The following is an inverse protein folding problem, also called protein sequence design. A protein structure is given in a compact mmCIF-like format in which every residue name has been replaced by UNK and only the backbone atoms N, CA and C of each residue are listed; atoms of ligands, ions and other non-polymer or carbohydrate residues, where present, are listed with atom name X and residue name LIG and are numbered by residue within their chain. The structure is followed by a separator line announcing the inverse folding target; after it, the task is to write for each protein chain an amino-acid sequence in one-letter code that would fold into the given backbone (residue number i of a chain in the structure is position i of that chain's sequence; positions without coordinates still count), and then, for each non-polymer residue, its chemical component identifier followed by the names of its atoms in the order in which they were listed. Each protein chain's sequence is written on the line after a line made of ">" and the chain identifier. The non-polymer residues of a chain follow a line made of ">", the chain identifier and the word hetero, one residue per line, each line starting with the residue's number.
data_IF_668873389446
#
_entry.id   IF_668873389446
#
_cell.length_a   1.000
_cell.length_b   1.000
_cell.length_c   1.000
_cell.angle_alpha   90.00
_cell.angle_beta   90.00
_cell.angle_gamma   90.00
#
_symmetry.space_group_name_H-M   'P 1'
#
loop_
_entity.id
_entity.type
_entity.pdbx_description
1 polymer ?
#
# COMPACT_ATOMS: atom_id res chain seq x y z
N UNK A 1 5.55 -10.63 16.07
CA UNK A 1 5.02 -12.07 15.29
C UNK A 1 4.17 -12.64 14.51
N UNK A 2 2.79 -12.04 14.63
CA UNK A 2 2.03 -12.23 13.68
C UNK A 2 2.15 -11.57 12.28
N UNK A 3 2.44 -10.34 12.56
CA UNK A 3 2.65 -9.55 11.28
C UNK A 3 3.32 -9.59 10.09
N UNK A 4 4.66 -9.87 11.14
CA UNK A 4 6.27 -10.43 10.44
C UNK A 4 5.29 -11.62 9.56
N UNK A 5 5.15 -12.95 10.10
CA UNK A 5 4.38 -14.13 9.70
C UNK A 5 3.73 -13.51 7.94
N UNK A 6 2.66 -13.22 8.76
CA UNK A 6 1.81 -12.96 7.61
C UNK A 6 2.25 -11.96 6.54
N UNK A 7 3.31 -11.28 6.67
CA UNK A 7 4.33 -10.31 5.51
C UNK A 7 5.01 -11.52 4.47
N UNK A 8 5.87 -12.38 5.43
CA UNK A 8 6.29 -13.80 4.99
C UNK A 8 5.28 -14.07 3.60
N UNK A 9 4.49 -15.02 3.98
CA UNK A 9 3.09 -15.31 3.27
C UNK A 9 2.96 -14.57 2.15
N UNK A 10 2.26 -13.18 2.47
CA UNK A 10 2.59 -12.12 1.32
C UNK A 10 3.11 -12.04 0.18
N UNK A 11 4.41 -12.19 1.40
CA UNK A 11 5.44 -11.53 0.20
C UNK A 11 5.80 -12.88 -1.22
N UNK A 12 5.51 -14.45 -0.30
CA UNK A 12 5.83 -15.03 -1.70
C UNK A 12 4.55 -14.97 -3.04
N UNK A 13 3.68 -14.20 -2.54
CA UNK A 13 2.81 -13.84 -3.80
C UNK A 13 3.31 -13.19 -5.04
N UNK A 14 4.58 -12.91 -4.73
CA UNK A 14 5.40 -11.49 -5.92
C UNK A 14 4.27 -10.54 -6.17
N UNK A 15 3.49 -10.06 -5.46
CA UNK A 15 2.50 -8.48 -5.97
C UNK A 15 2.99 -7.92 -4.80
N UNK A 16 3.37 -6.74 -5.05
CA UNK A 16 3.14 -5.66 -3.95
C UNK A 16 1.68 -5.15 -3.73
N UNK A 17 0.82 -5.47 -3.95
CA UNK A 17 -0.66 -5.02 -4.15
C UNK A 17 -0.87 -6.09 -2.71
N UNK A 18 -0.22 -7.46 -2.32
CA UNK A 18 -0.63 -8.17 -1.39
C UNK A 18 0.36 -7.61 -0.34
N UNK A 19 1.00 -6.90 -0.40
CA UNK A 19 1.48 -6.33 0.99
C UNK A 19 1.08 -5.12 1.53
N UNK A 20 -0.15 -4.80 0.59
CA UNK A 20 -0.58 -3.75 1.60
C UNK A 20 -1.02 -3.80 3.03
N UNK A 21 -0.99 -2.89 3.56
CA UNK A 21 -1.54 -2.68 5.37
C UNK A 21 -2.62 -3.27 5.16
N UNK A 22 -4.00 -3.46 4.87
CA UNK A 22 -4.65 -3.79 5.21
C UNK A 22 -4.60 -5.21 5.02
N UNK A 23 -3.90 -5.97 4.55
CA UNK A 23 -3.53 -7.51 4.52
C UNK A 23 -2.70 -7.85 5.22
N UNK A 24 -1.47 -7.24 5.41
CA UNK A 24 -0.68 -7.94 6.55
C UNK A 24 -0.95 -7.55 8.09
N UNK A 25 -1.77 -6.49 8.11
CA UNK A 25 -2.01 -6.06 9.57
C UNK A 25 -4.14 -6.93 10.04
N UNK A 26 -4.61 -6.52 9.12
CA UNK A 26 -5.49 -7.17 8.59
C UNK A 26 -5.89 -8.50 8.80
N UNK A 27 -4.85 -8.98 8.38
CA UNK A 27 -5.13 -10.74 8.43
C UNK A 27 -4.47 -11.44 9.56
N UNK A 28 -3.38 -10.23 9.94
CA UNK A 28 -2.55 -10.83 11.38
C UNK A 28 -3.92 -10.66 12.41
N UNK A 29 -4.84 -9.73 12.40
CA UNK A 29 -5.54 -9.42 13.40
C UNK A 29 -6.91 -10.76 13.22
N UNK A 30 -7.38 -10.76 12.20
CA UNK A 30 -8.02 -11.91 12.52
C UNK A 30 -7.47 -13.55 12.70
N UNK A 31 -6.35 -13.37 12.55
CA UNK A 31 -5.69 -14.68 12.90
C UNK A 31 -5.32 -14.99 14.23
N UNK A 32 -4.95 -13.32 15.17
CA UNK A 32 -4.93 -13.27 16.67
C UNK A 32 -6.20 -13.57 17.18
N UNK A 33 -7.88 -12.89 16.44
CA UNK A 33 -8.74 -13.50 17.40
C UNK A 33 -9.53 -14.82 17.07
N UNK A 34 -8.91 -14.89 16.10
CA UNK A 34 -9.03 -16.76 15.59
C UNK A 34 -8.08 -18.05 16.24
N UNK A 35 -7.26 -17.11 16.89
CA UNK A 35 -6.34 -18.04 18.21
C UNK A 35 -6.99 -18.17 19.80
N UNK A 36 -7.19 -16.58 19.73
CA UNK A 36 -7.70 -16.12 21.14
C UNK A 36 -8.95 -17.33 20.87
N UNK A 37 -9.79 -17.08 19.86
CA UNK A 37 -10.90 -17.95 20.11
C UNK A 37 -11.41 -19.36 19.89
N UNK A 38 -10.22 -19.74 19.29
CA UNK A 38 -10.18 -21.64 19.70
C UNK A 38 -9.30 -21.65 20.83
N UNK A 39 -8.84 -21.18 21.92
CA UNK A 39 -7.92 -21.77 23.03
C UNK A 39 -6.67 -22.27 22.70
N UNK A 40 -6.17 -22.29 21.75
CA UNK A 40 -5.02 -22.61 21.32
C UNK A 40 -4.12 -22.38 22.32
N UNK A 41 -2.92 -22.94 22.56
CA UNK A 41 -2.44 -22.67 23.02
C UNK A 41 -1.19 -21.50 22.71
N UNK A 42 -0.81 -20.53 22.99
CA UNK A 42 0.14 -19.20 22.68
C UNK A 42 1.29 -18.91 23.18
N UNK A 43 1.42 -19.91 24.10
CA UNK A 43 2.87 -19.70 25.14
C UNK A 43 3.93 -18.91 23.99
N UNK A 44 4.41 -19.52 23.38
CA UNK A 44 5.02 -19.07 21.95
C UNK A 44 4.79 -17.05 21.63
N UNK A 45 4.01 -16.80 21.61
CA UNK A 45 3.15 -15.29 21.45
C UNK A 45 2.74 -14.50 22.73
N UNK A 46 2.96 -14.10 23.96
CA UNK A 46 3.14 -13.49 24.96
C UNK A 46 2.23 -12.10 24.77
N UNK A 47 2.84 -11.31 23.78
CA UNK A 47 2.00 -10.15 23.27
C UNK A 47 0.60 -10.09 23.33
N UNK A 48 0.06 -11.04 22.50
CA UNK A 48 -1.84 -12.04 22.20
C UNK A 48 -2.34 -11.50 23.19
N UNK A 49 -1.91 -11.82 24.62
CA UNK A 49 -2.53 -11.11 26.02
C UNK A 49 -2.87 -9.92 26.16
N UNK A 50 -1.83 -9.01 26.10
CA UNK A 50 -1.38 -7.73 25.81
C UNK A 50 -2.12 -6.79 24.68
N UNK A 51 -2.92 -7.57 24.01
CA UNK A 51 -3.04 -6.73 22.66
C UNK A 51 -4.53 -5.90 22.80
N UNK A 52 -4.31 -4.81 22.69
CA UNK A 52 -5.79 -3.71 22.84
C UNK A 52 -5.90 -3.68 21.43
N UNK A 53 -7.49 -4.63 20.60
CA UNK A 53 -8.18 -4.31 19.86
C UNK A 53 -8.52 -3.38 18.88
N UNK A 54 -8.71 -1.64 20.26
CA UNK A 54 -8.55 -0.71 19.32
C UNK A 54 -7.34 -0.25 18.93
N UNK A 55 -6.27 -0.39 19.52
CA UNK A 55 -5.01 0.25 19.00
C UNK A 55 -4.62 -0.14 17.67
N UNK A 56 -4.84 -1.69 17.35
CA UNK A 56 -4.86 -2.23 16.68
C UNK A 56 -5.45 -2.07 15.22
N UNK A 57 -6.52 -1.29 15.24
CA UNK A 57 -7.69 -0.53 14.20
C UNK A 57 -7.26 0.64 14.07
N UNK A 58 -6.47 1.42 14.81
CA UNK A 58 -6.40 2.84 14.90
C UNK A 58 -5.22 2.96 14.07
N UNK A 59 -4.15 2.00 14.48
CA UNK A 59 -3.12 1.29 13.80
C UNK A 59 -3.13 1.02 12.52
N UNK A 60 -4.17 0.33 11.79
CA UNK A 60 -4.33 -0.03 10.74
C UNK A 60 -5.08 1.07 9.96
N UNK A 61 -5.69 1.79 10.44
CA UNK A 61 -6.60 3.06 9.69
C UNK A 61 -5.29 4.06 9.13
N UNK A 62 -4.64 4.27 10.08
CA UNK A 62 -3.06 5.13 9.81
C UNK A 62 -2.14 4.66 8.88
N UNK A 63 -1.77 3.34 8.67
CA UNK A 63 -1.01 2.94 8.08
C UNK A 63 -1.80 2.59 6.96
N UNK A 64 -2.87 2.41 6.68
CA UNK A 64 -3.85 2.63 4.99
C UNK A 64 -3.54 4.11 5.01
N UNK A 65 -3.74 5.04 5.68
CA UNK A 65 -4.04 7.08 5.18
C UNK A 65 -2.26 6.86 4.71
N UNK A 66 -1.03 6.81 5.49
CA UNK A 66 -0.16 6.50 4.99
C UNK A 66 0.21 5.72 3.45
N UNK A 67 0.18 4.91 3.21
CA UNK A 67 -0.24 3.66 2.15
C UNK A 67 -0.90 4.73 0.76
N UNK A 68 -2.27 5.87 1.44
CA UNK A 68 -2.70 6.30 0.05
C UNK A 68 -1.81 7.48 0.54
N UNK A 69 -1.30 8.28 0.84
CA UNK A 69 -0.67 9.18 0.59
C UNK A 69 0.60 9.16 0.26
N UNK A 70 1.49 7.72 0.39
CA UNK A 70 2.86 7.75 -0.24
C UNK A 70 2.61 7.18 -1.95
N UNK A 71 1.37 6.08 -2.27
CA UNK A 71 0.81 6.31 -3.33
C UNK A 71 0.62 7.40 -4.27
N UNK A 72 -0.03 8.30 -3.56
CA UNK A 72 -0.04 9.91 -4.39
C UNK A 72 0.80 10.10 -4.65
N UNK A 73 1.52 10.38 -4.09
CA UNK A 73 3.16 11.16 -3.79
C UNK A 73 3.67 10.75 -4.67
N UNK A 74 4.04 9.09 -5.06
CA UNK A 74 5.42 8.64 -5.53
C UNK A 74 5.50 7.05 -6.43
N UNK A 75 3.73 6.68 -6.70
CA UNK A 75 3.49 5.53 -7.15
C UNK A 75 3.44 6.15 -8.72
N UNK A 76 3.36 7.01 -9.46
CA UNK A 76 3.48 7.66 -10.39
C UNK A 76 4.86 8.14 -10.92
N UNK A 77 5.78 8.38 -10.39
CA UNK A 77 6.87 8.59 -11.02
C UNK A 77 7.68 7.74 -11.54
N UNK A 78 7.32 6.19 -11.48
CA UNK A 78 8.17 4.93 -12.40
C UNK A 78 7.18 4.00 -12.62
N UNK A 79 7.00 4.26 -13.29
CA UNK A 79 5.48 2.79 -14.15
C UNK A 79 6.57 2.14 -15.40
N UNK A 80 6.77 0.77 -14.83
CA UNK A 80 7.03 0.21 -15.98
C UNK A 80 6.28 -0.17 -16.68
N UNK A 81 6.49 -0.11 -18.17
CA UNK A 81 5.86 -0.41 -19.66
C UNK A 81 5.92 -2.10 -19.68
N UNK A 82 5.35 -2.77 -20.09
CA UNK A 82 4.83 -4.69 -20.20
C UNK A 82 3.77 -4.08 -21.63
N UNK A 83 4.10 -4.97 -22.71
CA UNK A 83 3.48 -5.18 -23.52
C UNK A 83 2.45 -6.44 -23.18
N UNK A 84 0.89 -6.30 -23.55
CA UNK A 84 0.28 -7.97 -23.05
C UNK A 84 -0.94 -7.82 -24.33
N UNK A 85 -0.99 -8.73 -25.11
CA UNK A 85 -1.93 -8.78 -25.87
C UNK A 85 -3.60 -8.67 -25.37
N UNK A 86 -4.45 -7.89 -26.10
CA UNK A 86 -6.13 -7.72 -25.81
C UNK A 86 -6.41 -8.92 -26.31
N UNK A 87 -8.01 -8.70 -25.92
CA UNK A 87 -8.79 -9.62 -26.28
C UNK A 87 -9.13 -9.76 -27.48
N UNK A 88 -8.57 -8.24 -28.82
CA UNK A 88 -8.49 -8.51 -29.80
C UNK A 88 -7.46 -8.70 -30.78
N UNK A 89 -6.22 -9.82 -29.99
CA UNK A 89 -5.05 -10.24 -30.50
C UNK A 89 -4.18 -9.04 -30.86
N UNK A 90 -4.44 -7.86 -30.49
CA UNK A 90 -3.83 -6.96 -30.96
C UNK A 90 -2.57 -6.66 -29.22
N UNK A 91 -1.47 -6.57 -29.82
CA UNK A 91 -0.54 -6.07 -29.24
C UNK A 91 -0.81 -4.52 -28.02
N UNK A 92 -1.15 -4.26 -27.04
CA UNK A 92 -1.68 -2.92 -26.25
C UNK A 92 -0.38 -3.13 -25.16
N UNK A 93 0.50 -1.68 -25.36
CA UNK A 93 1.53 -0.99 -24.10
C UNK A 93 0.20 -1.17 -22.50
N UNK A 94 1.13 -1.73 -21.60
CA UNK A 94 -0.04 -1.32 -20.52
C UNK A 94 1.23 -0.80 -19.37
N UNK A 95 1.08 -0.35 -18.38
CA UNK A 95 1.99 0.38 -17.38
C UNK A 95 1.28 -0.42 -16.52
N UNK A 96 2.35 -0.97 -15.50
CA UNK A 96 2.81 -1.79 -14.19
C UNK A 96 3.11 -0.47 -13.05
N UNK A 97 2.67 0.13 -12.05
CA UNK A 97 3.07 0.46 -11.55
C UNK A 97 3.17 -0.33 -9.59
N UNK A 98 4.61 -0.80 -9.64
CA UNK A 98 4.40 -1.56 -8.33
C UNK A 98 5.84 -0.56 -7.06
N UNK A 99 5.41 -0.75 -6.12
CA UNK A 99 5.58 0.13 -5.36
C UNK A 99 5.71 -0.65 -4.23
N UNK A 100 7.36 -0.38 -3.46
CA UNK A 100 7.34 -1.02 -2.07
C UNK A 100 8.00 -0.04 -1.11
N UNK A 101 7.19 0.24 0.03
CA UNK A 101 8.12 1.26 0.47
C UNK A 101 8.38 0.36 2.28
N UNK A 102 9.74 0.95 2.66
CA UNK A 102 9.89 0.65 4.24
C UNK A 102 9.58 1.69 4.92
N UNK A 103 8.37 1.46 5.69
CA UNK A 103 8.61 2.20 7.01
C UNK A 103 9.19 2.09 8.16
N UNK A 104 9.53 3.55 8.90
CA UNK A 104 10.31 2.92 10.41
C UNK A 104 9.18 3.13 11.07
N UNK A 105 8.11 2.57 11.57
CA UNK A 105 7.31 2.33 12.64
C UNK A 105 7.62 2.78 13.70
N UNK A 106 7.22 4.00 14.61
CA UNK A 106 7.81 4.46 15.92
C UNK A 106 6.44 3.87 17.39
N UNK A 107 6.70 2.61 17.82
CA UNK A 107 5.51 2.48 18.92
C UNK A 107 6.41 2.66 20.30
N UNK A 108 4.93 3.39 21.37
CA UNK A 108 5.38 3.39 22.85
C UNK A 108 5.02 2.34 23.66
N UNK A 109 6.34 1.56 23.87
CA UNK A 109 5.44 0.42 25.14
C UNK A 109 6.15 0.74 26.27
N UNK A 110 4.97 -0.07 27.19
CA UNK A 110 5.75 0.32 28.92
C UNK A 110 7.26 -0.57 28.95
N UNK A 111 7.99 0.11 29.81
CA UNK A 111 9.18 -0.35 30.09
C UNK A 111 9.43 -1.17 30.65
N UNK A 112 8.73 -2.06 31.33
CA UNK A 112 8.36 -2.46 32.65
C UNK A 112 9.37 -3.43 32.53
N UNK A 113 10.11 -4.75 31.62
CA UNK A 113 10.46 -5.45 31.70
C UNK A 113 12.08 -5.02 30.51
N UNK A 114 11.51 -4.76 29.51
CA UNK A 114 12.25 -3.78 28.39
C UNK A 114 13.36 -2.70 28.85
N UNK A 115 13.96 -3.00 29.80
CA UNK A 115 15.59 -1.89 29.76
C UNK A 115 16.13 -2.27 28.34
N UNK A 116 15.85 -1.84 27.42
CA UNK A 116 17.31 -1.63 26.45
C UNK A 116 18.61 -1.77 26.62
N UNK A 117 18.97 -2.47 26.47
CA UNK A 117 20.62 -2.99 26.60
C UNK A 117 21.42 -1.70 26.33
N UNK A 118 21.21 -0.71 25.33
CA UNK A 118 21.31 0.50 25.21
C UNK A 118 21.34 1.54 25.99
N UNK A 119 22.39 1.73 26.64
CA UNK A 119 22.02 2.89 27.87
C UNK A 119 21.73 4.37 27.38
N UNK A 120 21.70 4.84 26.10
CA UNK A 120 21.35 6.59 25.55
C UNK A 120 19.93 5.90 24.75
N UNK A 121 19.34 4.79 24.95
CA UNK A 121 17.68 4.54 24.43
C UNK A 121 16.80 6.11 25.10
N UNK A 122 16.23 6.54 24.23
CA UNK A 122 15.05 7.35 24.62
C UNK A 122 14.23 6.69 25.31
N UNK A 123 13.80 6.93 26.86
CA UNK A 123 12.63 6.34 27.78
C UNK A 123 11.96 7.97 28.14
N UNK A 124 10.95 7.62 28.06
CA UNK A 124 9.91 8.69 27.97
C UNK A 124 9.05 8.54 29.77
N UNK A 125 9.40 9.34 30.21
CA UNK A 125 8.85 9.03 31.93
C UNK A 125 7.54 9.80 31.90
N UNK A 126 6.38 9.19 32.34
CA UNK A 126 5.06 10.12 32.52
C UNK A 126 4.85 9.46 33.40
N UNK A 127 4.47 10.81 34.98
CA UNK A 127 4.57 10.01 36.31
C UNK A 127 5.06 8.65 36.62
N UNK A 128 4.28 7.61 37.00
CA UNK A 128 4.61 6.52 37.61
C UNK A 128 4.88 5.50 36.36
N UNK A 129 4.84 5.60 34.98
CA UNK A 129 4.51 4.67 34.30
C UNK A 129 6.11 5.31 33.28
N UNK A 130 7.07 4.40 32.58
CA UNK A 130 8.47 4.53 32.02
C UNK A 130 7.69 3.80 30.74
N UNK A 131 8.01 4.47 29.62
CA UNK A 131 7.52 4.28 28.07
C UNK A 131 8.85 4.12 27.25
N UNK A 132 8.95 3.38 26.74
CA UNK A 132 10.26 3.21 25.77
C UNK A 132 9.91 2.96 24.16
N UNK A 133 10.56 3.62 23.57
CA UNK A 133 10.28 3.82 22.04
C UNK A 133 10.55 2.22 21.51
N UNK A 134 10.24 1.73 20.39
CA UNK A 134 10.54 0.24 19.69
C UNK A 134 10.32 0.84 18.29
N UNK A 135 11.53 0.38 17.99
CA UNK A 135 11.47 0.86 16.09
C UNK A 135 11.35 -0.65 15.27
N UNK A 136 10.13 -0.74 14.39
CA UNK A 136 9.65 -1.63 13.96
C UNK A 136 9.70 -1.26 12.23
N UNK A 137 10.75 -1.74 11.38
CA UNK A 137 10.68 -1.94 10.09
C UNK A 137 9.41 -2.06 9.40
N UNK A 138 8.54 -1.36 9.00
CA UNK A 138 7.09 -2.16 8.27
C UNK A 138 7.25 -1.58 6.83
N UNK A 139 7.00 -2.59 6.01
CA UNK A 139 6.91 -3.19 4.87
C UNK A 139 5.45 -2.34 3.94
N UNK A 140 5.52 -1.61 3.56
CA UNK A 140 4.27 -1.33 2.66
C UNK A 140 3.85 -1.64 1.30
N UNK A 141 3.25 -2.09 0.74
CA UNK A 141 3.18 -2.74 -1.03
C UNK A 141 1.96 -1.60 -1.74
N UNK A 142 1.77 -1.47 -2.47
CA UNK A 142 0.91 -1.04 -3.57
C UNK A 142 1.63 -1.46 -5.19
N UNK A 143 0.29 -1.59 -5.91
CA UNK A 143 0.06 -2.35 -6.89
C UNK A 143 -0.85 -1.92 -7.71
N UNK A 144 -0.48 -1.86 -9.13
CA UNK A 144 -1.65 -1.15 -10.09
C UNK A 144 -1.47 -1.59 -11.23
N UNK A 145 -2.01 -1.95 -12.06
CA UNK A 145 -2.50 -2.22 -13.36
C UNK A 145 -2.74 -1.15 -14.48
N UNK A 146 -2.53 -0.44 -15.32
CA UNK A 146 -2.83 0.51 -15.81
C UNK A 146 -3.31 0.51 -17.15
N UNK A 147 -4.28 0.36 -18.12
CA UNK A 147 -4.44 0.19 -19.35
C UNK A 147 -5.17 1.14 -20.39
N UNK A 148 -5.88 1.47 -19.61
CA UNK A 148 -6.88 2.43 -20.77
C UNK A 148 -7.01 3.86 -20.09
N UNK A 149 -6.35 4.17 -19.75
CA UNK A 149 -6.08 5.43 -18.83
C UNK A 149 -4.53 6.16 -18.17
N UNK A 150 -4.54 7.44 -18.43
CA UNK A 150 -3.07 8.40 -17.92
C UNK A 150 -2.87 7.73 -16.35
N UNK A 151 -1.67 6.70 -16.47
CA UNK A 151 -1.02 6.52 -15.35
C UNK A 151 -1.29 7.22 -14.03
N UNK A 152 -0.84 8.86 -14.05
CA UNK A 152 -1.22 9.81 -12.67
C UNK A 152 -2.19 9.46 -12.14
N UNK A 153 -3.33 10.17 -13.32
CA UNK A 153 -4.67 10.30 -12.69
C UNK A 153 -5.38 8.78 -12.03
N UNK A 154 -5.15 7.16 -12.55
CA UNK A 154 -5.82 6.79 -12.32
C UNK A 154 -5.32 5.82 -10.75
N UNK A 155 -3.66 6.19 -10.84
CA UNK A 155 -3.06 5.85 -9.24
C UNK A 155 -3.90 7.08 -8.54
N UNK A 156 -3.65 8.09 -8.55
CA UNK A 156 -4.00 9.32 -7.82
C UNK A 156 -5.80 8.99 -7.59
N UNK A 157 -6.60 8.73 -8.15
CA UNK A 157 -7.64 8.50 -7.88
C UNK A 157 -7.89 7.50 -6.96
N UNK A 158 -7.12 5.71 -7.20
CA UNK A 158 -7.15 4.73 -6.03
C UNK A 158 -6.27 5.39 -5.07
N UNK A 159 -5.45 5.78 -4.73
CA UNK A 159 -4.37 6.75 -3.48
C UNK A 159 -5.65 7.38 -2.83
N UNK A 160 -6.59 8.38 -3.40
CA UNK A 160 -7.22 8.96 -2.68
C UNK A 160 -8.73 7.94 -1.84
N UNK A 161 -8.91 7.16 -2.39
CA UNK A 161 -10.42 6.00 -2.63
C UNK A 161 -9.58 5.18 -1.07
N UNK A 162 -7.82 4.78 -1.23
CA UNK A 162 -6.92 3.99 0.25
C UNK A 162 -7.44 5.07 1.29
N UNK A 163 -6.97 6.56 1.41
CA UNK A 163 -6.61 7.53 2.19
C UNK A 163 -8.39 7.39 3.00
N UNK A 164 -9.39 7.69 2.18
CA UNK A 164 -10.89 7.72 2.26
C UNK A 164 -11.05 6.22 3.27
N UNK A 165 -10.44 5.13 3.06
CA UNK A 165 -10.61 3.97 3.70
C UNK A 165 -10.19 4.21 4.96
N UNK A 166 -8.55 4.68 4.85
CA UNK A 166 -7.82 4.61 5.94
C UNK A 166 -8.86 5.60 7.27
N UNK A 167 -9.09 6.47 6.58
CA UNK A 167 -9.75 7.63 7.48
C UNK A 167 -10.93 6.95 7.92
N UNK A 168 -12.05 6.40 8.04
CA UNK A 168 -12.80 6.04 7.87
C UNK A 168 -12.97 4.08 9.07
N UNK A 169 -11.82 3.72 8.71
CA UNK A 169 -10.97 2.49 9.57
C UNK A 169 -10.47 3.32 10.91
N UNK A 170 -9.81 4.13 10.96
CA UNK A 170 -9.14 4.97 11.55
C UNK A 170 -10.28 5.77 12.85
N UNK A 171 -11.33 5.96 12.29
CA UNK A 171 -12.67 6.81 13.01
C UNK A 171 -13.54 5.85 13.56
N UNK A 172 -13.81 4.20 12.78
CA UNK A 172 -14.20 3.26 13.42
C UNK A 172 -13.43 2.46 14.52
N UNK A 173 -11.68 2.72 14.56
CA UNK A 173 -11.06 1.78 15.68
C UNK A 173 -11.08 3.21 16.80
N UNK A 174 -11.35 4.60 16.47
CA UNK A 174 -11.64 5.23 17.81
C UNK A 174 -12.92 5.32 18.38
N UNK A 175 -14.17 4.50 17.90
CA UNK A 175 -15.05 4.39 18.19
C UNK A 175 -15.20 2.78 18.92
N UNK A 176 -14.07 1.97 18.41
CA UNK A 176 -13.85 0.58 19.16
C UNK A 176 -13.82 0.61 20.58
N UNK A 177 -13.00 2.46 21.79
CA UNK A 177 -12.68 2.19 22.62
C UNK A 177 -13.98 1.98 23.23
N UNK A 178 -15.19 2.22 22.90
CA UNK A 178 -16.13 2.77 23.65
C UNK A 178 -17.11 1.36 23.71
N UNK A 179 -16.98 0.79 22.34
CA UNK A 179 -17.36 -0.78 22.21
C UNK A 179 -16.47 -1.60 21.15
N UNK A 180 -16.08 -2.72 21.55
CA UNK A 180 -14.76 -4.07 21.08
C UNK A 180 -15.09 -4.07 19.76
N UNK A 181 -16.61 -4.51 19.77
CA UNK A 181 -16.71 -5.70 18.54
C UNK A 181 -16.98 -4.49 17.15
N UNK A 182 -16.85 -3.61 17.43
CA UNK A 182 -16.33 -2.38 16.13
C UNK A 182 -15.23 -2.70 15.25
N UNK A 183 -14.26 -3.03 16.72
CA UNK A 183 -12.54 -3.15 15.92
C UNK A 183 -12.96 -4.69 14.64
N UNK A 184 -13.83 -5.72 14.72
CA UNK A 184 -13.81 -6.63 14.06
C UNK A 184 -14.70 -6.09 12.92
N UNK A 185 -15.53 -5.24 13.04
CA UNK A 185 -15.94 -4.97 11.57
C UNK A 185 -15.20 -4.20 10.78
N UNK A 186 -14.40 -2.69 11.75
CA UNK A 186 -13.52 -2.03 10.70
C UNK A 186 -12.71 -2.58 10.36
N UNK A 187 -11.56 -3.64 11.12
CA UNK A 187 -11.11 -4.41 9.92
C UNK A 187 -11.56 -5.26 8.94
N UNK A 188 -12.89 -5.79 8.96
CA UNK A 188 -13.45 -6.56 7.52
C UNK A 188 -13.60 -5.42 7.19
N UNK A 189 -13.90 -4.44 6.89
CA UNK A 189 -14.45 -3.02 6.10
C UNK A 189 -12.95 -2.09 5.40
N UNK A 190 -11.89 -2.79 6.33
CA UNK A 190 -10.64 -2.60 5.52
C UNK A 190 -10.08 -3.52 4.70
N UNK A 191 -10.02 -4.55 5.05
CA UNK A 191 -9.61 -5.80 3.85
C UNK A 191 -10.74 -6.22 2.97
N UNK A 192 -11.83 -6.23 3.10
CA UNK A 192 -12.98 -5.89 1.84
C UNK A 192 -12.74 -4.58 1.18
N UNK A 193 -13.19 -3.57 2.16
CA UNK A 193 -12.69 -2.34 1.51
C UNK A 193 -11.21 -1.78 0.40
N UNK A 194 -10.33 -2.80 0.96
CA UNK A 194 -8.90 -2.64 -0.12
C UNK A 194 -9.19 -3.86 -1.19
N UNK A 195 -9.55 -4.70 -0.99
CA UNK A 195 -10.14 -5.61 -1.73
C UNK A 195 -10.76 -5.48 -3.17
N UNK A 196 -12.20 -4.58 -3.02
CA UNK A 196 -13.00 -4.00 -3.38
C UNK A 196 -12.35 -2.80 -4.68
N UNK A 197 -11.75 -2.48 -3.45
CA UNK A 197 -10.94 -0.77 -4.43
C UNK A 197 -10.42 -1.66 -5.45
N UNK A 198 -9.28 -2.65 -5.59
CA UNK A 198 -8.57 -3.22 -6.53
C UNK A 198 -9.18 -3.55 -7.49
N UNK A 199 -10.57 -4.49 -7.34
CA UNK A 199 -11.15 -5.28 -8.05
C UNK A 199 -11.83 -4.11 -8.81
N UNK A 200 -12.51 -3.02 -8.19
CA UNK A 200 -13.44 -2.39 -8.98
C UNK A 200 -12.27 -1.04 -10.11
N UNK A 201 -11.38 -1.22 -9.54
CA UNK A 201 -9.98 -0.11 -10.48
C UNK A 201 -9.80 -1.26 -11.60
N UNK A 202 -9.23 -2.80 -11.43
CA UNK A 202 -9.58 -3.92 -12.76
C UNK A 202 -10.56 -3.77 -13.43
N UNK A 203 -11.65 -3.36 -12.99
CA UNK A 203 -12.91 -3.18 -13.61
C UNK A 203 -12.72 -2.05 -14.80
N UNK A 204 -12.89 -1.43 -13.91
CA UNK A 204 -12.56 0.08 -14.79
C UNK A 204 -11.69 0.09 -15.71
N UNK A 205 -10.69 -0.02 -15.54
CA UNK A 205 -9.46 -0.63 -16.57
C UNK A 205 -9.28 -0.91 -17.82
N UNK A 206 -9.95 -2.36 -17.54
CA UNK A 206 -10.68 -3.13 -18.17
C UNK A 206 -11.68 -2.62 -19.18
N UNK A 207 -12.50 -1.91 -18.87
CA UNK A 207 -14.03 -1.59 -19.96
C UNK A 207 -13.17 0.03 -20.01
N UNK A 208 -12.31 0.39 -19.58
CA UNK A 208 -12.06 1.57 -20.66
C UNK A 208 -11.99 1.85 -22.00
N UNK A 209 -12.33 2.02 -23.01
CA UNK A 209 -11.32 2.09 -24.53
C UNK A 209 -9.90 2.39 -24.54
N UNK A 210 -9.12 1.49 -24.98
CA UNK A 210 -7.84 1.62 -25.03
C UNK A 210 -7.58 3.28 -25.37
N UNK A 211 -6.70 4.22 -24.53
CA UNK A 211 -6.58 5.44 -25.22
C UNK A 211 -5.41 5.30 -25.74
N UNK A 212 -4.40 3.98 -25.87
CA UNK A 212 -3.90 3.81 -27.40
C UNK A 212 -4.47 2.39 -28.37
N UNK A 213 -5.19 3.30 -28.62
CA UNK A 213 -6.14 2.22 -29.75
C UNK A 213 -5.09 2.62 -31.17
N UNK A 214 -4.63 2.26 -32.04
CA UNK A 214 -4.20 2.59 -33.29
C UNK A 214 -4.94 3.32 -33.99
N UNK A 215 -4.62 4.54 -33.52
CA UNK A 215 -4.72 5.44 -35.07
C UNK A 215 -4.20 4.61 -35.98
N UNK A 216 -4.87 4.53 -36.97
CA UNK A 216 -4.58 4.08 -38.46
C UNK A 216 -3.28 4.31 -39.30
N UNK A 217 -2.53 5.70 -38.95
CA UNK A 217 -1.68 6.02 -39.43
C UNK A 217 -1.25 7.31 -38.74
N UNK A 218 0.42 6.95 -38.31
CA UNK A 218 1.18 7.87 -37.71
C UNK A 218 1.91 6.27 -36.98
N UNK A 219 3.57 6.90 -36.75
CA UNK A 219 3.97 6.49 -35.86
C UNK A 219 3.86 6.83 -34.43
N UNK A 220 3.13 6.85 -33.52
CA UNK A 220 3.66 7.12 -32.33
C UNK A 220 4.98 6.91 -31.39
N UNK A 221 5.69 7.86 -30.73
CA UNK A 221 6.82 7.68 -30.18
C UNK A 221 6.18 7.99 -29.37
N UNK A 222 6.37 6.25 -27.84
CA UNK A 222 6.06 6.44 -27.09
C UNK A 222 6.92 6.65 -25.81
N UNK A 223 8.32 7.21 -26.40
CA UNK A 223 9.03 7.85 -25.40
C UNK A 223 10.53 7.98 -26.22
N UNK A 224 11.45 8.83 -25.99
CA UNK A 224 12.58 8.58 -26.36
C UNK A 224 13.85 8.41 -24.83
N UNK A 225 14.69 7.42 -25.00
CA UNK A 225 15.35 7.56 -24.00
C UNK A 225 16.82 8.78 -24.11
N UNK A 226 16.94 9.11 -22.90
CA UNK A 226 18.13 10.32 -22.30
C UNK A 226 19.11 10.13 -23.40
N UNK A 227 19.67 10.56 -24.04
CA UNK A 227 21.12 9.89 -24.54
C UNK A 227 20.82 8.74 -25.82
N UNK A 228 19.98 8.87 -26.12
CA UNK A 228 20.21 8.03 -27.38
C UNK A 228 20.05 8.66 -28.91
N UNK A 229 20.59 8.35 -30.35
CA UNK A 229 20.24 8.73 -31.14
C UNK A 229 19.37 9.35 -31.93
N UNK A 230 17.99 8.95 -31.27
CA UNK A 230 16.80 9.71 -31.49
C UNK A 230 16.23 10.82 -30.60
N UNK A 231 17.22 11.36 -29.50
CA UNK A 231 17.29 12.69 -28.93
C UNK A 231 17.75 13.80 -29.78
N UNK A 232 18.65 13.57 -31.20
CA UNK A 232 19.09 14.36 -31.75
C UNK A 232 18.42 14.60 -32.95
N UNK A 233 17.84 13.67 -33.39
CA UNK A 233 17.16 14.36 -34.68
C UNK A 233 15.86 15.10 -34.08
N UNK A 234 15.09 15.28 -32.81
CA UNK A 234 14.67 16.18 -32.50
C UNK A 234 14.68 17.26 -32.42
N UNK A 235 16.02 17.68 -32.15
CA UNK A 235 16.38 18.78 -32.00
C UNK A 235 16.92 19.45 -33.63
N UNK A 236 16.98 19.18 -34.45
CA UNK A 236 17.36 19.56 -35.71
C UNK A 236 15.91 19.63 -36.18
N UNK A 237 14.88 18.72 -35.99
CA UNK A 237 13.38 19.22 -36.69
C UNK A 237 12.86 20.54 -35.92
N UNK A 238 13.24 21.04 -35.01
CA UNK A 238 12.77 22.03 -34.43
C UNK A 238 13.34 23.51 -34.91
N UNK A 239 14.69 23.42 -35.56
CA UNK A 239 15.68 24.65 -35.78
C UNK A 239 14.84 24.58 -37.47
N UNK A 240 14.22 23.72 -38.10
CA UNK A 240 13.92 24.16 -39.46
C UNK A 240 12.53 24.72 -39.37
N UNK A 241 11.96 24.55 -38.31
CA UNK A 241 10.60 25.25 -38.20
C UNK A 241 10.79 26.80 -38.07
N UNK A 242 11.90 27.28 -37.25
CA UNK A 242 11.78 28.56 -37.15
C UNK A 242 12.09 29.63 -38.56
N UNK A 243 12.57 29.01 -39.63
CA UNK A 243 13.23 29.72 -40.58
C UNK A 243 12.03 29.67 -41.50
N UNK A 244 10.82 29.90 -41.47
CA UNK A 244 9.30 29.82 -42.34
C UNK A 244 8.57 31.20 -41.93
#
# INVERSE_FOLDING_TARGET
>A
MLIAAMTIVFSLFFKASALSSAYTLGFSFIAALGLMHFQVSHSWLPQLSMMNASAVVILLGLLLMTEGILAYRTAHLRTSPAMVMSARGLLIGQQRANRLWLLPLVLLMPAGEFTSSLPWWPVLQVHDQSFSFILIPYIIGFGQRIQGSLPIVSIQITARRILMLGLAVALLGAASIWFEPIAWGAVLIAVIGRAFLSWKQRVNDNAAPFYFSKRNQGLMVLGIIPNTPAADLKSLRSEKSSQK
#
